data_IF_143954191364
#
_entry.id   IF_143954191364
#
_cell.length_a   1.000
_cell.length_b   1.000
_cell.length_c   1.000
_cell.angle_alpha   90.00
_cell.angle_beta   90.00
_cell.angle_gamma   90.00
#
_symmetry.space_group_name_H-M   'P 1'
#
loop_
_entity.id
_entity.type
_entity.pdbx_description
1 polymer ?
#
# COMPACT_ATOMS: atom_id res chain seq x y z
N UNK A 1 -11.16 92.40 34.69
CA UNK A 1 -10.20 91.84 34.44
C UNK A 1 -10.60 90.00 33.67
N UNK A 2 -9.97 90.51 32.20
CA UNK A 2 -10.07 88.74 31.71
C UNK A 2 -10.34 87.80 31.82
N UNK A 3 -11.44 87.48 30.62
CA UNK A 3 -12.48 85.73 30.73
C UNK A 3 -11.81 85.19 30.34
N UNK A 4 -11.36 83.50 30.92
CA UNK A 4 -10.80 82.67 30.21
C UNK A 4 -12.25 81.67 29.69
N UNK A 5 -11.65 81.56 28.47
CA UNK A 5 -11.88 80.24 27.79
C UNK A 5 -13.55 79.82 27.29
N UNK A 6 -14.53 80.12 26.76
CA UNK A 6 -15.54 78.92 26.81
C UNK A 6 -14.88 78.36 25.53
N UNK A 7 -15.29 76.75 25.00
CA UNK A 7 -15.91 76.16 24.81
C UNK A 7 -15.85 74.76 24.53
N UNK A 8 -16.36 73.40 24.80
CA UNK A 8 -17.28 72.60 24.33
C UNK A 8 -16.46 71.45 23.32
N UNK A 9 -17.10 70.11 23.64
CA UNK A 9 -17.92 69.13 24.16
C UNK A 9 -17.49 68.01 24.57
N UNK A 10 -17.99 66.40 24.43
CA UNK A 10 -17.74 65.91 25.88
C UNK A 10 -17.79 64.38 25.51
N UNK A 11 -17.41 64.16 26.98
CA UNK A 11 -17.75 62.72 27.18
C UNK A 11 -17.71 61.57 26.93
N UNK A 12 -17.32 60.38 26.51
CA UNK A 12 -18.00 59.38 26.54
C UNK A 12 -16.73 58.45 27.92
N UNK A 13 -17.31 58.08 28.52
CA UNK A 13 -16.75 56.70 29.37
C UNK A 13 -16.67 55.41 28.35
N UNK A 14 -15.83 54.82 28.79
CA UNK A 14 -15.22 53.38 28.38
C UNK A 14 -16.33 52.26 28.63
N UNK A 15 -16.10 51.21 27.40
CA UNK A 15 -16.07 49.90 28.10
C UNK A 15 -14.90 49.49 27.10
N UNK A 16 -14.25 48.75 27.95
CA UNK A 16 -13.11 47.69 27.11
C UNK A 16 -13.92 46.35 27.02
N UNK A 17 -14.48 46.12 26.07
CA UNK A 17 -15.18 44.71 25.38
C UNK A 17 -13.93 43.66 25.27
N UNK A 18 -13.31 43.14 26.15
CA UNK A 18 -12.59 41.83 26.07
C UNK A 18 -13.49 40.54 25.65
N UNK A 19 -13.12 39.98 24.34
CA UNK A 19 -13.91 39.38 23.93
C UNK A 19 -12.38 38.35 24.05
N UNK A 20 -12.78 37.30 25.15
CA UNK A 20 -12.61 35.64 24.91
C UNK A 20 -13.40 34.99 24.45
N UNK A 21 -12.42 35.10 23.09
CA UNK A 21 -12.25 34.24 22.10
C UNK A 21 -11.93 32.34 22.69
N UNK A 22 -12.92 31.79 22.88
CA UNK A 22 -12.95 30.43 23.11
C UNK A 22 -12.21 29.90 22.00
N UNK A 23 -10.96 29.42 22.02
CA UNK A 23 -10.16 28.28 21.19
C UNK A 23 -10.87 27.12 21.16
N UNK A 24 -11.77 26.44 20.32
CA UNK A 24 -12.92 25.21 20.26
C UNK A 24 -11.51 24.33 19.72
N UNK A 25 -10.98 23.42 20.52
CA UNK A 25 -9.96 22.58 19.99
C UNK A 25 -10.62 21.73 19.34
N UNK A 26 -11.08 21.68 17.84
CA UNK A 26 -11.70 20.64 17.50
C UNK A 26 -11.04 19.61 17.03
N UNK A 27 -10.69 18.96 18.22
CA UNK A 27 -10.14 17.58 17.70
C UNK A 27 -10.95 16.60 17.08
N UNK A 28 -9.88 16.58 15.60
CA UNK A 28 -10.86 15.85 14.58
C UNK A 28 -10.50 14.35 15.07
N UNK A 29 -11.84 13.84 15.57
CA UNK A 29 -11.59 12.38 16.05
C UNK A 29 -11.52 12.12 14.29
N UNK A 30 -10.37 11.35 14.10
CA UNK A 30 -10.28 10.69 12.85
C UNK A 30 -11.13 9.54 13.15
N UNK A 31 -12.06 9.10 12.62
CA UNK A 31 -12.95 7.64 12.61
C UNK A 31 -11.80 6.92 11.90
N UNK A 32 -11.27 5.50 12.28
CA UNK A 32 -10.69 4.54 11.57
C UNK A 32 -11.67 4.70 10.56
N UNK A 33 -11.07 4.62 9.33
CA UNK A 33 -11.47 4.43 7.77
C UNK A 33 -11.57 2.70 7.12
N UNK A 34 -12.49 2.15 7.74
CA UNK A 34 -12.79 0.86 7.00
C UNK A 34 -11.42 0.44 5.95
N UNK A 35 -11.53 -0.36 6.14
CA UNK A 35 -10.26 -0.59 5.06
C UNK A 35 -10.49 -1.30 3.60
N UNK A 36 -9.56 -0.44 3.11
CA UNK A 36 -9.83 -0.99 1.26
C UNK A 36 -9.30 -2.19 1.51
N UNK A 37 -10.42 -3.07 0.00
CA UNK A 37 -10.43 -4.66 -0.46
C UNK A 37 -8.37 -4.54 -0.27
N UNK A 38 -7.90 -3.49 -0.39
CA UNK A 38 -6.08 -3.79 -0.90
C UNK A 38 -5.73 -4.35 0.77
N UNK A 39 -5.81 -3.21 1.65
CA UNK A 39 -5.63 -3.32 2.63
C UNK A 39 -6.04 -4.61 4.02
N UNK A 40 -7.39 -5.20 3.30
CA UNK A 40 -7.51 -6.55 3.78
C UNK A 40 -6.89 -7.17 3.38
N UNK A 41 -6.39 -7.38 2.07
CA UNK A 41 -6.11 -8.52 1.23
C UNK A 41 -4.17 -8.76 2.08
N UNK A 42 -3.68 -7.49 2.40
CA UNK A 42 -2.36 -6.97 2.70
C UNK A 42 -2.61 -7.84 4.38
N UNK A 43 -3.35 -7.30 5.24
CA UNK A 43 -3.44 -8.12 6.45
C UNK A 43 -3.86 -9.91 6.31
N UNK A 44 -4.23 -10.29 5.64
CA UNK A 44 -4.52 -11.86 5.17
C UNK A 44 -3.87 -12.45 5.38
N UNK A 45 -2.53 -12.01 4.05
CA UNK A 45 -1.95 -12.56 3.60
C UNK A 45 -0.29 -12.20 3.62
N UNK A 46 0.14 -11.06 4.00
CA UNK A 46 1.12 -10.47 4.47
C UNK A 46 1.36 -10.44 6.01
N UNK A 47 2.24 -10.88 6.23
CA UNK A 47 3.41 -10.62 7.44
C UNK A 47 4.62 -9.86 7.35
N UNK A 48 4.94 -9.69 8.92
CA UNK A 48 6.28 -9.13 8.77
C UNK A 48 7.05 -7.42 8.18
N UNK A 49 7.70 -7.44 7.27
CA UNK A 49 8.42 -7.10 6.38
C UNK A 49 7.64 -6.50 5.50
N UNK A 50 6.86 -8.12 4.49
CA UNK A 50 6.30 -7.73 3.41
C UNK A 50 4.73 -7.28 4.09
N UNK A 51 4.13 -6.84 4.94
CA UNK A 51 2.78 -6.57 5.15
C UNK A 51 3.35 -4.85 5.08
N UNK A 52 4.28 -4.41 5.58
CA UNK A 52 4.24 -2.84 6.32
C UNK A 52 5.07 -2.64 4.95
N UNK A 53 6.28 -2.84 3.74
CA UNK A 53 6.62 -2.35 2.51
C UNK A 53 5.12 -2.26 1.65
N UNK A 54 5.44 -0.82 1.22
CA UNK A 54 4.55 -0.23 0.05
C UNK A 54 4.76 -1.27 -1.30
N UNK A 55 3.91 -1.53 -1.62
CA UNK A 55 3.67 -2.37 -3.24
C UNK A 55 2.15 -2.36 -3.69
N UNK A 56 2.15 -2.39 -4.76
CA UNK A 56 0.71 -2.66 -5.36
C UNK A 56 0.44 -4.19 -5.48
N UNK A 57 -1.05 -4.50 -4.70
CA UNK A 57 -1.60 -5.67 -4.56
C UNK A 57 -2.32 -6.03 -5.44
N UNK A 58 -2.75 -6.85 -5.83
CA UNK A 58 -3.30 -7.65 -6.81
C UNK A 58 -4.08 -9.02 -6.16
N UNK A 59 -5.18 -8.93 -5.87
CA UNK A 59 -6.41 -10.02 -5.95
C UNK A 59 -5.93 -10.42 -6.97
N UNK A 60 -5.90 -12.24 -6.90
CA UNK A 60 -5.76 -13.18 -7.86
C UNK A 60 -7.28 -13.97 -7.77
N UNK A 61 -7.99 -13.72 -7.18
CA UNK A 61 -8.82 -14.80 -7.20
C UNK A 61 -10.19 -14.08 -7.93
N UNK A 62 -10.37 -12.97 -7.73
CA UNK A 62 -10.57 -11.96 -8.72
C UNK A 62 -10.59 -11.47 -9.91
N UNK A 63 -9.50 -11.89 -10.90
CA UNK A 63 -9.27 -12.25 -12.17
C UNK A 63 -9.32 -13.20 -12.98
N UNK A 64 -9.51 -12.94 -14.05
CA UNK A 64 -8.94 -14.25 -15.16
C UNK A 64 -7.69 -14.43 -15.45
N UNK A 65 -7.70 -15.41 -15.19
CA UNK A 65 -6.08 -16.27 -14.97
C UNK A 65 -5.60 -17.00 -16.50
N UNK A 66 -7.12 -17.63 -16.54
CA UNK A 66 -6.89 -18.90 -17.92
C UNK A 66 -6.31 -18.42 -19.04
N UNK A 67 -5.65 -19.31 -19.62
CA UNK A 67 -4.89 -19.42 -20.82
C UNK A 67 -3.43 -19.44 -20.28
N UNK A 68 -3.36 -18.80 -19.37
CA UNK A 68 -1.79 -18.58 -18.13
C UNK A 68 -1.19 -19.98 -17.83
N UNK A 69 -0.13 -20.81 -18.19
CA UNK A 69 0.73 -21.88 -17.35
C UNK A 69 1.57 -21.40 -16.16
N UNK A 70 1.79 -19.72 -16.24
CA UNK A 70 2.82 -19.42 -15.16
C UNK A 70 2.32 -17.78 -14.67
N UNK A 71 2.25 -17.74 -14.01
CA UNK A 71 1.57 -16.17 -13.02
C UNK A 71 2.57 -15.10 -13.42
N UNK A 72 3.82 -14.92 -13.65
CA UNK A 72 4.49 -14.54 -14.63
C UNK A 72 4.08 -13.91 -15.61
N UNK A 73 3.73 -14.54 -16.53
CA UNK A 73 3.19 -14.56 -17.66
C UNK A 73 1.82 -14.10 -17.80
N UNK A 74 1.24 -14.05 -16.78
CA UNK A 74 -0.46 -13.37 -16.56
C UNK A 74 0.33 -11.43 -16.00
N UNK A 75 1.03 -11.59 -15.62
CA UNK A 75 1.56 -10.01 -14.65
C UNK A 75 2.06 -9.45 -15.43
N UNK A 76 2.85 -9.46 -16.97
CA UNK A 76 3.10 -9.03 -17.75
C UNK A 76 2.52 -8.12 -18.56
N UNK A 77 2.53 -6.91 -18.69
CA UNK A 77 1.48 -5.87 -19.34
C UNK A 77 0.35 -5.27 -18.31
N UNK A 78 0.51 -6.02 -17.10
CA UNK A 78 -0.61 -5.55 -15.89
C UNK A 78 -0.10 -4.79 -15.02
N UNK A 79 1.56 -4.55 -14.89
CA UNK A 79 2.53 -4.42 -13.61
C UNK A 79 3.48 -3.64 -14.46
N UNK A 80 3.46 -1.84 -14.12
CA UNK A 80 4.07 -1.14 -14.82
C UNK A 80 5.24 -1.43 -15.01
N UNK A 81 6.15 -1.20 -16.06
CA UNK A 81 7.31 -1.44 -15.97
C UNK A 81 8.27 -3.08 -15.91
N UNK A 82 7.42 -3.97 -15.94
CA UNK A 82 7.63 -5.56 -15.63
C UNK A 82 7.71 -6.22 -17.15
N UNK A 83 8.71 -7.03 -17.21
CA UNK A 83 9.20 -7.45 -18.29
C UNK A 83 9.86 -8.79 -18.10
N UNK A 84 9.42 -9.58 -18.82
CA UNK A 84 9.41 -11.63 -17.95
C UNK A 84 10.25 -12.12 -19.33
N UNK A 85 12.03 -12.46 -19.09
CA UNK A 85 12.11 -12.65 -20.08
C UNK A 85 12.35 -14.56 -19.63
N UNK A 86 11.79 -15.19 -20.72
CA UNK A 86 11.33 -16.41 -21.11
C UNK A 86 13.39 -17.18 -21.26
N UNK A 87 14.11 -18.03 -20.33
CA UNK A 87 15.19 -18.62 -21.00
C UNK A 87 14.71 -20.36 -21.74
N UNK A 88 15.93 -21.03 -22.34
CA UNK A 88 15.94 -21.55 -22.96
C UNK A 88 14.94 -23.16 -22.17
N UNK A 89 15.89 -22.96 -20.98
CA UNK A 89 15.36 -24.12 -20.03
C UNK A 89 13.26 -23.76 -19.53
N UNK A 90 12.83 -22.66 -20.10
CA UNK A 90 11.47 -22.66 -19.70
C UNK A 90 11.33 -21.53 -18.43
N UNK A 91 12.38 -21.17 -17.77
CA UNK A 91 12.19 -20.25 -16.83
C UNK A 91 12.02 -18.93 -16.76
N UNK A 92 11.07 -18.42 -16.36
CA UNK A 92 10.57 -16.75 -16.49
C UNK A 92 11.92 -15.89 -15.33
N UNK A 93 12.15 -15.04 -15.99
CA UNK A 93 12.94 -14.25 -14.92
C UNK A 93 12.28 -12.78 -15.31
N UNK A 94 12.20 -12.42 -14.80
CA UNK A 94 11.09 -11.11 -13.89
C UNK A 94 12.22 -9.97 -14.05
N UNK A 95 11.83 -8.49 -14.46
CA UNK A 95 12.56 -7.45 -14.37
C UNK A 95 11.81 -6.38 -14.50
N UNK A 96 11.94 -5.41 -13.50
CA UNK A 96 10.86 -4.29 -13.31
C UNK A 96 12.14 -2.83 -13.58
N UNK A 97 11.47 -2.47 -14.23
CA UNK A 97 12.10 -0.64 -14.81
C UNK A 97 13.86 -1.31 -15.36
N UNK A 98 14.38 -2.44 -15.76
CA UNK A 98 15.29 -2.88 -16.35
C UNK A 98 16.30 -3.70 -15.30
N UNK A 99 15.91 -3.63 -13.90
CA UNK A 99 16.51 -4.15 -12.89
C UNK A 99 15.73 -5.17 -12.41
N UNK A 100 16.83 -6.45 -12.04
CA UNK A 100 16.28 -8.18 -11.99
C UNK A 100 15.52 -8.39 -10.70
N UNK A 101 14.09 -8.57 -10.81
CA UNK A 101 13.27 -8.48 -9.47
C UNK A 101 13.09 -10.16 -8.89
N UNK A 102 13.22 -10.19 -7.65
CA UNK A 102 13.47 -11.34 -7.07
C UNK A 102 11.95 -11.98 -6.65
N UNK A 103 11.73 -13.34 -6.47
CA UNK A 103 10.45 -13.90 -6.18
C UNK A 103 10.52 -14.57 -5.37
N UNK A 104 9.18 -14.03 -4.26
CA UNK A 104 9.16 -14.55 -3.05
C UNK A 104 7.76 -15.30 -3.27
N UNK A 105 7.78 -16.71 -3.11
CA UNK A 105 6.51 -17.65 -2.52
C UNK A 105 5.95 -17.82 -1.27
N UNK A 106 4.70 -16.92 -0.40
CA UNK A 106 4.64 -16.90 0.66
C UNK A 106 5.93 -16.52 1.68
N UNK A 107 6.30 -15.79 0.95
CA UNK A 107 7.45 -14.82 1.99
C UNK A 107 8.68 -15.31 2.14
N UNK A 108 9.05 -16.48 1.20
CA UNK A 108 10.08 -17.50 1.55
C UNK A 108 10.96 -16.76 0.05
N UNK A 109 11.97 -16.68 -0.09
CA UNK A 109 13.12 -16.52 -1.27
C UNK A 109 12.82 -17.80 -2.22
N UNK A 110 12.45 -17.90 -3.57
CA UNK A 110 12.64 -19.00 -4.69
C UNK A 110 13.32 -18.44 -5.57
N UNK A 111 13.87 -19.96 -6.37
CA UNK A 111 13.85 -19.60 -7.82
C UNK A 111 12.63 -19.64 -8.78
N UNK A 112 13.17 -18.51 -10.01
CA UNK A 112 11.90 -19.19 -11.26
C UNK A 112 11.40 -19.98 -11.46
N UNK A 113 12.41 -21.14 -11.61
CA UNK A 113 12.25 -22.78 -11.90
C UNK A 113 11.00 -23.01 -10.73
N UNK A 114 11.14 -22.36 -9.44
CA UNK A 114 10.10 -23.35 -8.37
C UNK A 114 8.76 -22.69 -8.71
N UNK A 115 8.85 -21.13 -8.92
CA UNK A 115 7.15 -20.97 -9.14
C UNK A 115 6.96 -21.31 -10.50
N UNK A 116 7.11 -22.08 -11.33
CA UNK A 116 6.17 -22.97 -12.95
C UNK A 116 5.61 -24.30 -12.14
N UNK A 117 6.33 -24.64 -10.41
CA UNK A 117 5.63 -26.05 -9.85
C UNK A 117 4.36 -25.04 -9.63
N UNK A 118 4.06 -24.30 -9.02
CA UNK A 118 2.99 -23.34 -8.55
C UNK A 118 1.80 -23.41 -9.27
N UNK A 119 0.87 -24.09 -9.11
CA UNK A 119 -0.34 -24.06 -10.31
C UNK A 119 -1.02 -22.38 -9.99
N UNK A 120 -1.31 -21.74 -11.44
CA UNK A 120 -1.78 -20.47 -11.18
C UNK A 120 -3.21 -20.63 -10.07
N UNK A 121 -3.96 -21.68 -10.58
CA UNK A 121 -5.55 -21.58 -9.80
C UNK A 121 -5.30 -21.54 -8.34
N UNK A 122 -3.91 -21.91 -7.60
CA UNK A 122 -3.80 -21.78 -6.29
C UNK A 122 -3.32 -20.83 -6.19
N UNK A 123 -3.13 -19.45 -6.60
CA UNK A 123 -2.18 -18.49 -5.74
C UNK A 123 -3.65 -17.51 -6.13
N UNK A 124 -3.75 -17.02 -4.66
CA UNK A 124 -4.75 -16.26 -3.97
C UNK A 124 -4.44 -14.40 -4.21
N UNK A 125 -3.06 -14.13 -4.14
CA UNK A 125 -2.43 -12.50 -3.99
C UNK A 125 -1.29 -12.73 -4.81
N UNK A 126 -0.67 -11.42 -5.57
CA UNK A 126 0.53 -10.83 -5.63
C UNK A 126 0.62 -9.95 -5.09
N UNK A 127 1.96 -9.53 -4.58
CA UNK A 127 2.56 -8.00 -3.88
C UNK A 127 3.21 -7.38 -4.76
N UNK A 128 3.82 -6.57 -5.59
CA UNK A 128 4.82 -5.95 -6.18
C UNK A 128 5.18 -4.74 -5.48
N UNK A 129 6.62 -5.30 -5.27
CA UNK A 129 7.39 -4.08 -4.50
C UNK A 129 8.28 -3.36 -5.82
N UNK A 130 8.48 -2.29 -5.97
CA UNK A 130 9.08 -1.82 -6.85
C UNK A 130 10.28 -0.92 -6.18
N UNK A 131 10.59 -0.83 -4.91
CA UNK A 131 11.34 0.19 -4.53
C UNK A 131 12.15 -1.25 -3.61
N UNK A 132 13.65 -0.35 -2.89
CA UNK A 132 14.19 -1.00 -2.08
C UNK A 132 13.54 -1.45 -0.97
N UNK A 133 13.58 -2.76 -0.56
CA UNK A 133 13.10 -2.73 0.84
C UNK A 133 13.89 -3.84 1.71
N UNK A 134 13.89 -3.99 3.17
CA UNK A 134 15.01 -4.70 3.94
C UNK A 134 14.49 -6.17 3.82
N UNK A 135 14.36 -6.85 3.00
CA UNK A 135 13.66 -8.18 2.81
C UNK A 135 14.40 -8.19 1.37
N UNK A 136 14.61 -7.49 0.04
CA UNK A 136 15.02 -7.88 -1.21
C UNK A 136 16.99 -8.54 -0.72
N UNK A 137 17.33 -9.19 -1.10
CA UNK A 137 18.54 -9.90 -1.32
C UNK A 137 19.10 -9.39 -2.55
N UNK A 138 20.21 -8.55 -2.87
CA UNK A 138 20.74 -8.12 -4.34
C UNK A 138 20.12 -7.54 -5.18
N UNK A 139 18.12 -7.60 -5.22
CA UNK A 139 17.54 -7.07 -6.21
C UNK A 139 17.01 -5.54 -5.82
N UNK A 140 16.61 -4.66 -6.87
CA UNK A 140 15.66 -3.45 -6.03
C UNK A 140 13.87 -3.20 -6.08
N UNK A 141 13.67 -4.80 -6.27
CA UNK A 141 12.31 -4.65 -6.67
C UNK A 141 11.99 -6.50 -6.07
N UNK A 142 10.67 -6.88 -5.73
CA UNK A 142 10.40 -8.10 -5.88
C UNK A 142 8.76 -8.49 -6.18
N UNK A 143 8.35 -9.61 -6.13
CA UNK A 143 7.40 -9.69 -6.52
C UNK A 143 6.82 -11.14 -5.19
N UNK A 144 6.15 -10.82 -4.74
CA UNK A 144 5.61 -11.80 -3.65
C UNK A 144 4.40 -12.46 -3.95
N UNK A 145 4.70 -13.31 -4.43
CA UNK A 145 2.96 -14.70 -4.71
C UNK A 145 2.89 -15.44 -3.15
N UNK A 146 1.70 -15.45 -3.14
CA UNK A 146 1.09 -16.14 -2.02
C UNK A 146 -0.45 -17.03 -2.51
N UNK A 147 -0.54 -18.33 -1.90
CA UNK A 147 -1.30 -19.11 -1.97
C UNK A 147 -2.44 -19.19 -1.27
N UNK A 148 -3.59 -20.13 -2.10
CA UNK A 148 -5.05 -20.30 -1.39
C UNK A 148 -4.26 -20.10 0.59
N UNK A 149 -5.06 -19.73 1.45
CA UNK A 149 -4.93 -20.60 2.53
C UNK A 149 -6.03 -21.91 2.89
N UNK A 150 -5.42 -22.68 3.65
CA UNK A 150 -6.50 -24.29 3.64
C UNK A 150 -7.56 -23.59 4.19
N UNK A 151 -8.71 -23.70 4.45
CA UNK A 151 -9.73 -23.59 5.07
C UNK A 151 -9.27 -24.96 5.97
N UNK A 152 -8.80 -24.85 7.26
CA UNK A 152 -9.53 -25.83 8.20
C UNK A 152 -10.65 -25.79 8.40
N UNK A 153 -11.58 -26.80 7.95
CA UNK A 153 -12.76 -27.14 8.19
C UNK A 153 -12.48 -27.82 9.96
N UNK A 154 -13.21 -26.57 10.44
CA UNK A 154 -13.75 -26.81 11.91
C UNK A 154 -14.55 -27.80 12.19
N UNK A 155 -13.69 -28.75 12.21
CA UNK A 155 -14.42 -30.11 12.50
C UNK A 155 -15.28 -30.27 14.12
N UNK A 156 -16.68 -30.34 13.87
CA UNK A 156 -17.88 -29.88 14.84
C UNK A 156 -17.96 -31.10 15.63
#
# INVERSE_FOLDING_TARGET
MKRRKHSMKPLLFGIILITSASVMSAQSYTGKKSPTPEERLNEMYCSGLFKHTHGTIIDVLEQNVQGYFNILDWLEGRVAGLQVFVLRNGERIPFIRGSQTTIYLNEMPVTPGMLNAVSINDIALIKVIRGPFAGSIGSNSAIAVYTLIPQEDEAE
#
